data_IF_025559174830
#
_entry.id   IF_025559174830
#
_cell.length_a   1.000
_cell.length_b   1.000
_cell.length_c   1.000
_cell.angle_alpha   90.00
_cell.angle_beta   90.00
_cell.angle_gamma   90.00
#
_symmetry.space_group_name_H-M   'P 1'
#
loop_
_entity.id
_entity.type
_entity.pdbx_description
1 polymer ?
#
# COMPACT_ATOMS: atom_id res chain seq x y z
N UNK A 1 -24.60 7.24 32.28
CA UNK A 1 -23.89 7.87 31.65
C UNK A 1 -22.18 7.37 31.15
N UNK A 2 -21.92 6.76 30.02
CA UNK A 2 -20.85 6.22 29.63
C UNK A 2 -19.66 7.16 29.91
N UNK A 3 -18.31 6.50 30.14
CA UNK A 3 -17.67 7.48 30.76
C UNK A 3 -16.93 7.73 28.67
N UNK A 4 -16.21 9.18 29.16
CA UNK A 4 -15.82 9.55 27.40
C UNK A 4 -14.28 9.00 27.10
N UNK A 5 -14.21 8.07 25.88
CA UNK A 5 -13.30 7.47 25.32
C UNK A 5 -12.20 8.58 25.25
N UNK A 6 -11.37 8.13 25.98
CA UNK A 6 -10.05 9.09 25.56
C UNK A 6 -9.70 8.94 24.11
N UNK A 7 -8.86 9.76 23.43
CA UNK A 7 -8.53 9.62 22.10
C UNK A 7 -6.87 8.97 22.73
N UNK A 8 -6.63 7.91 22.07
CA UNK A 8 -5.10 7.53 21.72
C UNK A 8 -4.27 8.50 21.58
N UNK A 9 -3.90 9.58 21.84
CA UNK A 9 -2.66 10.07 21.08
C UNK A 9 -1.22 9.34 21.58
N UNK A 10 -1.33 8.82 20.08
CA UNK A 10 -0.07 7.78 19.77
C UNK A 10 1.01 8.32 19.80
N UNK A 11 2.06 8.44 20.83
CA UNK A 11 3.19 9.47 20.52
C UNK A 11 4.38 9.18 19.56
N UNK A 12 4.68 9.96 18.39
CA UNK A 12 5.05 10.49 17.57
C UNK A 12 6.23 9.53 17.54
N UNK A 13 6.95 9.35 18.77
CA UNK A 13 8.38 8.68 18.77
C UNK A 13 8.21 7.33 18.67
N UNK A 14 6.94 6.93 19.52
CA UNK A 14 6.26 5.53 19.15
C UNK A 14 6.06 4.78 17.98
N UNK A 15 5.59 6.12 17.12
CA UNK A 15 5.16 5.59 15.87
C UNK A 15 6.54 5.60 14.77
N UNK A 16 7.64 6.20 15.26
CA UNK A 16 9.20 6.47 14.59
C UNK A 16 9.43 4.50 14.94
N UNK A 17 9.30 4.26 16.06
CA UNK A 17 10.16 3.06 16.80
C UNK A 17 9.66 1.79 16.40
N UNK A 18 8.19 1.83 15.81
CA UNK A 18 7.35 0.87 15.75
C UNK A 18 7.70 0.25 14.16
N UNK A 19 7.82 1.70 13.35
CA UNK A 19 8.29 1.64 11.98
C UNK A 19 9.10 1.26 11.54
N UNK A 20 10.21 1.70 12.72
CA UNK A 20 11.80 1.46 12.07
C UNK A 20 11.81 -0.37 12.32
N UNK A 21 10.95 -0.91 13.65
CA UNK A 21 10.67 -2.12 13.99
C UNK A 21 10.55 -2.83 12.70
N UNK A 22 9.01 -2.79 12.34
CA UNK A 22 8.92 -3.67 11.11
C UNK A 22 9.60 -3.51 9.92
N UNK A 23 10.31 -2.24 9.78
CA UNK A 23 11.00 -2.05 8.49
C UNK A 23 12.27 -2.90 8.43
N UNK A 24 12.90 -2.96 9.59
CA UNK A 24 14.31 -4.04 9.65
C UNK A 24 13.24 -5.46 9.64
N UNK A 25 12.27 -5.75 9.98
CA UNK A 25 11.55 -7.21 9.99
C UNK A 25 11.12 -7.32 8.49
N UNK A 26 10.59 -6.10 7.87
CA UNK A 26 10.24 -6.46 6.95
C UNK A 26 11.48 -6.89 5.47
N UNK A 27 12.38 -5.96 5.78
CA UNK A 27 13.34 -6.08 4.98
C UNK A 27 14.44 -7.38 5.24
N UNK A 28 14.69 -8.06 6.47
CA UNK A 28 15.06 -9.38 6.91
C UNK A 28 14.18 -10.37 6.03
N UNK A 29 13.03 -10.49 6.06
CA UNK A 29 11.87 -11.37 5.75
C UNK A 29 12.18 -11.60 4.18
N UNK A 30 12.35 -10.08 3.15
CA UNK A 30 12.70 -10.23 1.99
C UNK A 30 14.03 -10.76 1.81
N UNK A 31 15.40 -10.64 2.62
CA UNK A 31 16.51 -11.01 2.18
C UNK A 31 16.58 -12.62 2.52
N UNK A 32 15.53 -13.35 3.50
CA UNK A 32 15.91 -14.51 3.86
C UNK A 32 15.36 -15.50 2.80
N UNK A 33 14.15 -15.05 2.39
CA UNK A 33 13.36 -15.40 0.86
C UNK A 33 13.91 -15.33 -0.07
N UNK A 34 15.32 -14.95 -0.13
CA UNK A 34 15.96 -14.68 -1.39
C UNK A 34 18.07 -15.00 -1.30
N UNK A 35 17.84 -15.63 -0.24
CA UNK A 35 19.33 -16.05 0.42
C UNK A 35 20.03 -17.10 -0.52
N UNK A 36 18.86 -17.56 -1.45
CA UNK A 36 19.30 -18.39 -2.39
C UNK A 36 19.74 -18.14 -3.55
N UNK A 37 19.56 -17.57 -4.06
CA UNK A 37 20.46 -16.67 -5.20
C UNK A 37 21.26 -15.64 -4.72
N UNK A 38 22.74 -16.00 -4.94
CA UNK A 38 23.50 -15.05 -5.29
C UNK A 38 23.67 -14.08 -6.67
N UNK A 39 23.83 -12.53 -6.02
CA UNK A 39 24.31 -11.45 -7.16
C UNK A 39 23.45 -10.82 -7.56
N UNK A 40 22.37 -9.98 -6.91
CA UNK A 40 21.48 -9.24 -7.71
C UNK A 40 21.50 -7.48 -7.87
N UNK A 41 21.33 -7.44 -8.71
CA UNK A 41 21.78 -5.75 -9.70
C UNK A 41 20.92 -5.08 -8.55
N UNK A 42 21.29 -3.26 -8.22
CA UNK A 42 21.32 -2.14 -7.18
C UNK A 42 20.32 -2.40 -7.44
N UNK A 43 19.15 -2.27 -8.77
CA UNK A 43 18.07 -1.77 -8.93
C UNK A 43 16.91 -2.67 -7.67
N UNK A 44 17.25 -4.05 -8.14
CA UNK A 44 17.11 -4.79 -7.42
C UNK A 44 16.91 -4.43 -5.60
N UNK A 45 17.83 -4.13 -5.45
CA UNK A 45 18.13 -3.73 -3.87
C UNK A 45 17.75 -2.68 -3.03
N UNK A 46 17.42 -1.47 -4.46
CA UNK A 46 16.43 -0.35 -4.04
C UNK A 46 15.07 -0.88 -4.15
N UNK A 47 14.76 -1.36 -4.83
CA UNK A 47 13.05 -2.01 -4.96
C UNK A 47 12.79 -2.44 -3.51
N UNK A 48 13.63 -3.82 -2.94
CA UNK A 48 13.62 -3.92 -2.04
C UNK A 48 13.52 -3.28 -0.85
N UNK A 49 14.30 -2.33 -0.95
CA UNK A 49 14.16 -0.90 0.31
C UNK A 49 12.82 -0.77 0.21
N UNK A 50 12.41 0.20 -1.09
CA UNK A 50 11.21 0.46 -1.29
C UNK A 50 9.73 -0.25 -0.87
N UNK A 51 10.17 -1.68 -1.49
CA UNK A 51 8.67 -2.42 -0.86
C UNK A 51 8.83 -2.25 0.50
N UNK A 52 9.94 -2.68 1.43
CA UNK A 52 9.83 -3.05 2.79
C UNK A 52 9.24 -1.69 3.64
N UNK A 53 9.59 -0.93 3.02
CA UNK A 53 9.39 0.74 3.87
C UNK A 53 7.41 0.79 3.36
N UNK A 54 7.29 0.71 2.09
CA UNK A 54 5.96 1.28 2.19
C UNK A 54 5.45 -0.63 2.83
N UNK A 55 5.34 -1.67 2.74
CA UNK A 55 4.82 -2.47 3.94
C UNK A 55 4.88 -2.46 5.45
N UNK A 56 5.86 -1.48 5.55
CA UNK A 56 5.81 -1.26 6.66
C UNK A 56 5.19 -0.26 7.71
N UNK A 57 4.70 0.68 6.73
CA UNK A 57 3.93 2.11 6.59
C UNK A 57 2.40 1.47 6.59
N UNK A 58 2.28 0.88 5.48
CA UNK A 58 0.73 0.24 5.42
C UNK A 58 0.47 -0.55 7.00
N UNK A 59 1.38 -1.84 6.93
CA UNK A 59 1.82 -2.50 8.24
C UNK A 59 0.92 -1.81 9.48
N UNK A 60 1.65 -0.67 9.61
CA UNK A 60 1.27 -0.16 11.31
C UNK A 60 -0.42 0.58 11.01
N UNK A 61 -0.65 0.95 9.89
CA UNK A 61 -1.89 2.31 10.18
C UNK A 61 -2.69 1.00 9.75
N UNK A 62 -2.90 -0.43 9.28
CA UNK A 62 -3.35 -1.67 9.62
C UNK A 62 -4.42 -1.21 7.75
N UNK A 63 -5.53 -2.24 7.94
CA UNK A 63 -6.30 -2.22 7.00
C UNK A 63 -7.63 -1.55 6.90
N UNK A 64 -7.30 -0.48 7.83
CA UNK A 64 -8.73 0.60 8.12
C UNK A 64 -8.39 1.37 7.05
N UNK A 65 -7.40 1.72 6.56
CA UNK A 65 -6.56 2.90 5.46
C UNK A 65 -6.90 2.77 4.14
N UNK A 66 -7.91 2.99 3.29
CA UNK A 66 -8.13 2.45 1.93
C UNK A 66 -6.33 2.72 1.02
N UNK A 67 -5.66 3.67 1.46
CA UNK A 67 -4.15 3.53 0.84
C UNK A 67 -3.24 2.16 1.20
N UNK A 68 -3.20 1.87 2.92
CA UNK A 68 -3.16 0.97 3.40
C UNK A 68 -3.46 -0.24 2.84
N UNK A 69 -4.55 -0.79 2.06
CA UNK A 69 -5.11 -1.66 1.81
C UNK A 69 -4.44 -2.03 0.50
N UNK A 70 -4.70 -0.81 -0.45
CA UNK A 70 -4.10 -0.96 -1.82
C UNK A 70 -2.63 -1.57 -2.03
N UNK A 71 -1.57 -0.59 -1.35
CA UNK A 71 -0.48 -0.72 -1.15
C UNK A 71 0.02 -2.00 -0.62
N UNK A 72 -0.48 -3.64 0.35
CA UNK A 72 -0.84 -4.45 0.64
C UNK A 72 -1.02 -5.53 0.02
N UNK A 73 -2.29 -4.82 -0.99
CA UNK A 73 -3.03 -5.90 -1.93
C UNK A 73 -1.80 -5.94 -3.59
N UNK A 74 -1.01 -4.32 -3.40
CA UNK A 74 0.07 -4.43 -4.47
C UNK A 74 1.33 -5.48 -4.37
N UNK A 75 1.31 -5.20 -3.16
CA UNK A 75 2.92 -5.87 -2.45
C UNK A 75 2.27 -7.85 -2.51
N UNK A 76 0.89 -8.11 -2.21
CA UNK A 76 0.63 -9.66 -2.48
C UNK A 76 0.91 -9.90 -3.46
N UNK A 77 0.06 -8.54 -4.38
CA UNK A 77 -0.49 -9.77 -6.03
C UNK A 77 0.88 -9.33 -6.62
N UNK A 78 1.76 -8.69 -6.68
CA UNK A 78 3.45 -8.68 -6.94
C UNK A 78 4.30 -9.85 -6.34
N UNK A 79 4.28 -10.41 -5.06
CA UNK A 79 4.27 -11.23 -4.67
C UNK A 79 3.94 -13.03 -5.43
N UNK A 80 2.41 -12.54 -5.32
CA UNK A 80 2.07 -13.91 -6.23
C UNK A 80 2.41 -14.29 -7.89
N UNK A 81 2.10 -12.85 -8.07
CA UNK A 81 3.45 -12.89 -9.87
C UNK A 81 4.46 -13.69 -10.35
N UNK A 82 4.87 -13.12 -9.23
CA UNK A 82 6.94 -13.66 -8.70
C UNK A 82 6.93 -15.32 -8.58
N UNK A 83 5.67 -15.98 -7.85
CA UNK A 83 5.45 -17.24 -7.73
C UNK A 83 4.93 -17.73 -8.64
N UNK A 84 3.88 -17.73 -9.18
CA UNK A 84 3.39 -18.04 -10.49
C UNK A 84 4.49 -18.27 -11.48
N UNK A 85 5.23 -17.22 -11.91
CA UNK A 85 6.58 -17.38 -12.41
C UNK A 85 7.45 -18.44 -12.24
N UNK A 86 7.98 -18.57 -11.02
CA UNK A 86 8.44 -19.49 -10.56
C UNK A 86 8.48 -21.08 -11.04
N UNK A 87 6.90 -21.06 -9.93
CA UNK A 87 6.25 -22.27 -10.89
C UNK A 87 6.48 -22.82 -12.44
N UNK A 88 5.87 -21.91 -13.51
CA UNK A 88 5.88 -22.23 -15.02
C UNK A 88 7.42 -22.35 -15.57
N UNK A 89 8.53 -22.39 -14.68
CA UNK A 89 10.09 -22.80 -15.00
C UNK A 89 10.25 -24.12 -14.90
N UNK A 90 9.31 -24.88 -13.57
CA UNK A 90 9.79 -25.95 -13.10
C UNK A 90 9.02 -27.17 -14.00
N UNK A 91 7.89 -26.51 -14.68
CA UNK A 91 6.74 -27.32 -15.69
C UNK A 91 7.43 -27.43 -16.96
N UNK A 92 8.09 -27.85 -17.29
CA UNK A 92 7.81 -28.32 -18.67
C UNK A 92 7.60 -29.72 -19.02
N UNK A 93 6.13 -30.03 -19.00
CA UNK A 93 5.06 -31.34 -19.20
C UNK A 93 3.90 -30.91 -19.32
N UNK A 94 3.61 -30.88 -20.55
CA UNK A 94 2.25 -30.65 -21.20
C UNK A 94 1.16 -31.21 -19.92
N UNK A 95 0.19 -30.55 -19.81
CA UNK A 95 -1.54 -31.50 -19.96
C UNK A 95 -2.36 -30.12 -20.43
N UNK A 96 -3.17 -30.03 -21.59
CA UNK A 96 -4.17 -29.10 -21.97
C UNK A 96 -5.29 -29.56 -21.31
N UNK A 97 -5.85 -28.70 -20.03
CA UNK A 97 -6.59 -29.06 -19.65
C UNK A 97 -7.86 -27.75 -19.25
N UNK A 98 -9.23 -28.09 -19.36
CA UNK A 98 -9.75 -26.78 -19.01
C UNK A 98 -10.31 -25.86 -17.99
N UNK A 99 -9.91 -24.71 -18.00
CA UNK A 99 -10.64 -23.61 -17.42
C UNK A 99 -11.98 -23.11 -17.60
N UNK A 100 -12.54 -23.53 -16.82
CA UNK A 100 -14.01 -23.16 -17.10
C UNK A 100 -14.16 -21.46 -17.28
N UNK A 101 -15.38 -20.76 -17.92
CA UNK A 101 -15.31 -19.20 -18.08
C UNK A 101 -16.22 -19.00 -16.89
N UNK A 102 -15.67 -17.71 -15.91
CA UNK A 102 -16.83 -17.19 -15.02
C UNK A 102 -17.17 -16.23 -15.73
N UNK A 103 -18.46 -16.48 -16.43
CA UNK A 103 -18.94 -15.57 -17.38
C UNK A 103 -19.77 -14.63 -15.76
N UNK A 104 -18.75 -13.03 -15.77
CA UNK A 104 -19.19 -11.85 -15.26
C UNK A 104 -20.98 -11.56 -15.66
N UNK A 105 -22.39 -11.99 -15.18
CA UNK A 105 -23.36 -11.38 -15.31
C UNK A 105 -23.28 -10.01 -14.90
N UNK A 106 -23.25 -8.93 -16.27
CA UNK A 106 -23.84 -7.47 -16.10
C UNK A 106 -25.47 -7.55 -16.03
N UNK A 107 -25.70 -7.00 -15.14
CA UNK A 107 -27.14 -7.18 -14.72
C UNK A 107 -27.09 -5.45 -14.97
N UNK A 108 -27.58 -5.19 -16.32
CA UNK A 108 -28.26 -3.64 -16.48
C UNK A 108 -29.48 -3.03 -15.96
N UNK A 109 -29.49 -2.45 -14.55
CA UNK A 109 -30.91 -2.04 -14.44
C UNK A 109 -30.33 -0.41 -13.75
N UNK A 110 -30.66 0.12 -15.39
CA UNK A 110 -30.79 2.28 -14.78
C UNK A 110 -31.54 2.22 -15.95
N UNK A 111 -33.05 2.35 -15.15
CA UNK A 111 -34.23 3.58 -15.64
C UNK A 111 -33.47 5.15 -15.30
N UNK A 112 -33.46 6.43 -16.05
CA UNK A 112 -32.75 7.45 -15.28
C UNK A 112 -34.12 8.23 -14.81
N UNK A 113 -34.57 8.26 -13.78
CA UNK A 113 -35.77 9.59 -13.10
C UNK A 113 -34.64 10.71 -12.77
N UNK A 114 -35.38 12.29 -13.13
CA UNK A 114 -34.32 13.66 -13.19
C UNK A 114 -34.51 14.15 -11.97
N UNK A 115 -33.43 14.50 -12.10
CA UNK A 115 -32.51 16.31 -11.80
C UNK A 115 -33.25 16.51 -9.89
N UNK A 116 -31.49 16.37 -9.18
CA UNK A 116 -31.56 17.12 -8.13
C UNK A 116 -29.89 17.45 -8.57
N UNK A 117 -29.70 18.29 -8.94
CA UNK A 117 -28.54 18.87 -9.44
C UNK A 117 -27.96 19.87 -8.05
N UNK A 118 -27.01 18.40 -7.16
CA UNK A 118 -26.51 19.19 -6.30
C UNK A 118 -24.99 19.48 -6.82
N UNK A 119 -24.91 20.81 -7.24
CA UNK A 119 -23.34 21.52 -8.00
C UNK A 119 -22.31 21.71 -6.58
N UNK A 120 -22.03 20.64 -6.43
CA UNK A 120 -20.51 20.34 -5.50
C UNK A 120 -19.49 21.63 -6.09
N UNK A 121 -19.75 22.54 -4.42
CA UNK A 121 -18.79 23.89 -4.94
C UNK A 121 -17.19 23.81 -4.91
N UNK A 122 -17.12 22.35 -4.19
CA UNK A 122 -15.53 21.85 -5.17
C UNK A 122 -15.11 21.53 -6.14
N UNK A 123 -16.16 20.80 -6.90
CA UNK A 123 -16.19 19.72 -7.88
C UNK A 123 -15.02 20.52 -9.07
N UNK A 124 -13.83 19.52 -9.50
CA UNK A 124 -12.91 20.02 -10.52
C UNK A 124 -11.97 21.44 -10.21
N UNK A 125 -11.78 21.27 -8.68
CA UNK A 125 -10.45 21.90 -8.99
C UNK A 125 -9.41 20.34 -9.02
N UNK A 126 -8.82 20.67 -10.21
CA UNK A 126 -7.69 19.49 -10.90
C UNK A 126 -6.32 19.62 -9.84
N UNK A 127 -6.45 20.25 -8.64
CA UNK A 127 -5.87 19.86 -7.66
C UNK A 127 -6.27 18.10 -6.84
N UNK A 128 -7.77 17.73 -6.90
CA UNK A 128 -8.49 16.87 -6.34
C UNK A 128 -7.93 15.39 -7.63
N UNK A 129 -7.92 15.84 -8.82
CA UNK A 129 -7.59 14.91 -9.67
C UNK A 129 -6.13 14.78 -9.82
N UNK A 130 -5.14 15.15 -8.95
CA UNK A 130 -3.34 15.37 -8.77
C UNK A 130 -3.34 14.52 -7.45
N UNK A 131 -4.51 14.95 -6.39
CA UNK A 131 -4.42 13.79 -5.10
C UNK A 131 -4.74 12.43 -5.21
N UNK A 132 -5.95 12.37 -5.90
CA UNK A 132 -6.59 10.86 -6.54
C UNK A 132 -5.36 10.10 -7.44
N UNK A 133 -4.01 10.69 -7.96
CA UNK A 133 -3.20 9.95 -8.42
C UNK A 133 -2.05 9.58 -7.72
N UNK A 134 -1.92 10.51 -6.77
CA UNK A 134 -0.64 10.50 -5.54
C UNK A 134 -1.05 9.51 -4.49
N UNK A 135 -2.01 9.62 -3.88
CA UNK A 135 -2.56 8.41 -2.93
C UNK A 135 -3.04 7.29 -3.11
N UNK A 136 -2.07 6.28 -2.98
CA UNK A 136 -2.98 5.05 -3.16
C UNK A 136 -4.70 4.73 -2.88
N UNK A 137 -5.16 4.48 -3.97
CA UNK A 137 -6.99 3.55 -3.47
C UNK A 137 -7.88 4.21 -3.18
N UNK A 138 -7.64 6.17 -3.46
CA UNK A 138 -8.67 7.00 -2.88
C UNK A 138 -9.48 7.15 -4.74
N UNK A 139 -9.45 6.63 -5.36
CA UNK A 139 -9.73 6.65 -6.84
C UNK A 139 -11.22 6.84 -6.72
N UNK A 140 -12.03 6.80 -5.76
CA UNK A 140 -13.64 6.67 -5.96
C UNK A 140 -14.20 7.58 -4.59
N UNK A 141 -13.32 8.27 -3.45
CA UNK A 141 -13.42 8.17 -2.48
C UNK A 141 -14.21 9.62 -2.25
N UNK A 142 -15.00 10.94 -1.75
CA UNK A 142 -15.39 11.47 -1.61
C UNK A 142 -14.12 12.88 -1.52
N UNK A 143 -14.31 13.87 -1.25
CA UNK A 143 -13.84 15.08 -1.25
C UNK A 143 -13.38 14.82 0.33
N UNK A 144 -13.91 14.72 1.25
CA UNK A 144 -13.56 14.47 2.86
C UNK A 144 -12.40 13.95 2.64
N UNK A 145 -13.29 12.53 2.43
CA UNK A 145 -12.52 11.27 2.62
C UNK A 145 -10.99 11.31 1.70
N UNK A 146 -10.96 12.21 0.66
CA UNK A 146 -10.08 11.98 0.25
C UNK A 146 -8.78 12.44 0.81
N UNK A 147 -8.71 14.18 1.61
CA UNK A 147 -8.28 14.95 2.47
C UNK A 147 -7.80 13.86 3.87
N UNK A 148 -8.57 13.34 4.07
CA UNK A 148 -8.04 12.50 5.43
C UNK A 148 -7.22 11.20 5.00
N UNK A 149 -7.48 10.14 3.85
CA UNK A 149 -6.53 9.31 3.80
C UNK A 149 -5.44 9.96 3.54
N UNK A 150 -5.29 11.46 2.17
CA UNK A 150 -4.11 12.03 2.15
C UNK A 150 -3.49 12.80 3.29
N UNK A 151 -3.78 13.10 4.37
CA UNK A 151 -3.21 13.77 5.92
C UNK A 151 -2.48 12.54 6.93
N UNK A 152 -3.39 11.26 6.50
CA UNK A 152 -2.75 10.07 7.67
C UNK A 152 -1.38 9.61 6.15
N UNK A 153 -1.84 9.20 5.18
CA UNK A 153 -0.61 9.25 4.41
C UNK A 153 0.61 9.90 3.97
N UNK A 154 0.39 11.35 4.55
CA UNK A 154 1.72 12.17 4.70
C UNK A 154 1.92 12.36 5.86
N UNK A 155 1.52 11.84 6.91
CA UNK A 155 2.28 11.74 8.71
C UNK A 155 3.07 10.07 8.20
N UNK A 156 2.79 9.69 7.52
CA UNK A 156 3.20 8.19 7.62
C UNK A 156 4.62 8.05 6.67
N UNK A 157 4.53 8.93 5.57
CA UNK A 157 5.65 9.18 4.64
C UNK A 157 6.88 9.55 5.54
N UNK A 158 6.04 11.44 6.09
CA UNK A 158 7.25 11.89 6.95
C UNK A 158 7.81 10.61 8.33
N UNK A 159 6.97 9.97 8.74
CA UNK A 159 7.81 8.93 9.57
C UNK A 159 8.82 7.99 8.71
N UNK A 160 8.51 7.56 7.72
CA UNK A 160 9.34 6.54 7.00
C UNK A 160 10.43 7.51 6.66
N UNK A 161 10.43 8.67 6.23
CA UNK A 161 11.73 9.28 5.61
C UNK A 161 13.09 9.24 6.84
N UNK A 162 11.95 10.00 8.37
CA UNK A 162 12.83 10.19 9.80
C UNK A 162 12.92 9.12 9.83
N UNK A 163 12.38 7.66 9.95
CA UNK A 163 13.35 6.61 10.31
C UNK A 163 14.85 5.83 9.35
N UNK A 164 14.51 6.35 7.72
CA UNK A 164 15.13 6.12 6.62
C UNK A 164 16.94 6.99 7.12
N UNK A 165 16.03 8.43 7.43
CA UNK A 165 17.28 9.23 7.82
C UNK A 165 18.27 8.46 9.50
N UNK A 166 17.68 8.38 10.21
CA UNK A 166 18.27 7.74 11.49
C UNK A 166 18.78 6.43 11.00
N UNK A 167 18.49 5.45 9.87
CA UNK A 167 19.51 4.43 10.09
C UNK A 167 20.65 5.05 9.32
N UNK A 168 20.31 5.70 8.24
CA UNK A 168 21.76 6.23 7.23
C UNK A 168 22.56 6.71 8.09
N UNK A 169 22.04 7.70 9.11
CA UNK A 169 23.20 8.48 9.96
C UNK A 169 23.51 7.55 11.14
N UNK A 170 23.16 6.15 11.53
CA UNK A 170 23.73 5.53 11.86
C UNK A 170 25.04 4.21 11.57
N UNK A 171 25.06 4.30 10.56
CA UNK A 171 25.23 3.52 9.59
C UNK A 171 26.58 4.48 9.19
N UNK A 172 26.31 5.49 8.91
CA UNK A 172 27.81 6.46 8.09
C UNK A 172 28.22 6.99 9.06
N UNK A 173 28.20 6.89 10.29
CA UNK A 173 29.17 7.42 11.58
C UNK A 173 29.99 6.24 11.98
N UNK A 174 30.14 4.63 11.29
CA UNK A 174 31.19 3.91 11.37
C UNK A 174 31.99 3.89 10.02
#
# INVERSE_FOLDING_TARGET
MSPPKKPTSTNPNSLKIRLAYRFLHNLNNLNTKRSILYNTPIHHRSHRVKIAAYASMASMVGSRRAWSREILRKIRTQGMLIARKKKRVDHTTTHHLHAAGSKRRTSSNDDPNPTREYVDPFGDSGQEVKLRKLVPGVERMDACGLLDETADYIKCLAAQVDVMRTLVDLYSTF
#
